data_IF_330025816922
#
_entry.id   IF_330025816922
#
_cell.length_a   1.000
_cell.length_b   1.000
_cell.length_c   1.000
_cell.angle_alpha   90.00
_cell.angle_beta   90.00
_cell.angle_gamma   90.00
#
_symmetry.space_group_name_H-M   'P 1'
#
loop_
_entity.id
_entity.type
_entity.pdbx_description
1 polymer ?
#
# COMPACT_ATOMS: atom_id res chain seq x y z
N UNK A 1 4.37 25.98 -26.94
CA UNK A 1 5.48 25.08 -27.14
C UNK A 1 6.72 26.40 -27.99
N UNK A 2 8.10 26.31 -27.24
CA UNK A 2 8.99 27.05 -28.05
C UNK A 2 9.41 26.97 -29.39
N UNK A 3 8.73 25.75 -30.32
CA UNK A 3 8.85 25.85 -31.53
C UNK A 3 10.40 25.07 -31.88
N UNK A 4 11.33 24.99 -30.79
CA UNK A 4 12.92 24.42 -31.05
C UNK A 4 12.69 22.94 -31.08
N UNK A 5 11.90 22.35 -31.01
CA UNK A 5 12.04 21.00 -31.17
C UNK A 5 12.82 20.10 -29.85
N UNK A 6 13.36 20.62 -29.10
CA UNK A 6 13.95 20.37 -28.06
C UNK A 6 12.99 20.33 -26.75
N UNK A 7 11.76 20.50 -26.73
CA UNK A 7 10.98 20.28 -25.41
C UNK A 7 9.88 19.45 -25.92
N UNK A 8 9.33 18.76 -25.06
CA UNK A 8 8.21 17.89 -25.51
C UNK A 8 7.48 17.81 -24.14
N UNK A 9 6.13 17.94 -24.48
CA UNK A 9 5.33 17.97 -23.31
C UNK A 9 4.49 16.83 -23.31
N UNK A 10 3.87 16.05 -22.44
CA UNK A 10 3.28 14.69 -22.37
C UNK A 10 2.30 14.48 -21.48
N UNK A 11 1.47 14.05 -21.85
CA UNK A 11 0.14 14.43 -20.34
C UNK A 11 -1.21 13.02 -21.07
N UNK A 12 -1.67 12.73 -20.27
CA UNK A 12 -2.80 11.70 -20.37
C UNK A 12 -3.29 11.08 -19.30
N UNK A 13 -4.61 10.81 -19.48
CA UNK A 13 -5.44 11.05 -18.01
C UNK A 13 -6.51 9.46 -18.40
N UNK A 14 -6.73 9.00 -17.42
CA UNK A 14 -7.55 7.83 -17.79
C UNK A 14 -8.79 7.18 -16.56
N UNK A 15 -9.61 6.58 -17.24
CA UNK A 15 -10.60 6.39 -16.01
C UNK A 15 -10.56 4.63 -16.02
N UNK A 16 -10.03 4.01 -14.77
CA UNK A 16 -10.30 2.45 -14.89
C UNK A 16 -11.43 1.87 -13.88
N UNK A 17 -12.33 1.06 -14.28
CA UNK A 17 -12.76 0.10 -13.39
C UNK A 17 -12.85 -1.01 -12.87
N UNK A 18 -12.62 -1.54 -12.10
CA UNK A 18 -12.47 -2.99 -11.30
C UNK A 18 -13.76 -3.64 -10.42
N UNK A 19 -13.41 -4.78 -10.44
CA UNK A 19 -14.10 -5.63 -9.34
C UNK A 19 -13.63 -5.77 -8.10
N UNK A 20 -14.31 -5.95 -7.00
CA UNK A 20 -13.65 -6.67 -5.90
C UNK A 20 -13.47 -8.11 -6.07
N UNK A 21 -12.43 -8.73 -5.32
CA UNK A 21 -11.50 -9.74 -4.99
C UNK A 21 -12.78 -10.79 -4.99
N UNK A 22 -12.77 -11.58 -5.34
CA UNK A 22 -13.75 -13.14 -5.51
C UNK A 22 -13.85 -14.03 -4.21
N UNK A 23 -12.61 -13.53 -3.28
CA UNK A 23 -13.13 -14.25 -2.23
C UNK A 23 -13.42 -13.33 -1.15
N UNK A 24 -14.23 -12.20 -1.68
CA UNK A 24 -14.85 -11.55 -1.11
C UNK A 24 -16.53 -11.73 -1.19
N UNK A 25 -16.41 -12.98 -2.33
CA UNK A 25 -17.90 -13.56 -2.77
C UNK A 25 -17.66 -15.27 -1.57
N UNK A 26 -16.61 -15.43 -2.06
CA UNK A 26 -17.04 -16.93 -1.25
C UNK A 26 -16.81 -16.50 0.35
N UNK A 27 -16.38 -15.70 0.99
CA UNK A 27 -16.86 -15.08 2.40
C UNK A 27 -18.55 -15.19 2.63
N UNK A 28 -19.32 -15.15 2.01
CA UNK A 28 -20.63 -15.30 1.82
C UNK A 28 -21.16 -16.75 2.30
N UNK A 29 -20.16 -17.66 1.52
CA UNK A 29 -20.93 -19.11 1.64
C UNK A 29 -20.01 -19.88 2.71
N UNK A 30 -19.26 -18.98 3.39
CA UNK A 30 -18.63 -20.01 4.76
C UNK A 30 -19.46 -18.91 6.08
N UNK A 31 -21.24 -18.37 5.93
CA UNK A 31 -21.45 -17.74 7.17
C UNK A 31 -22.56 -18.92 7.09
N UNK A 32 -23.34 -18.81 8.16
CA UNK A 32 -24.62 -19.16 8.88
C UNK A 32 -25.90 -18.49 7.67
N UNK A 33 -26.55 -19.32 7.78
CA UNK A 33 -26.78 -21.05 8.11
C UNK A 33 -26.01 -21.98 7.31
N UNK A 34 -25.09 -21.59 6.17
CA UNK A 34 -24.71 -22.49 4.94
C UNK A 34 -23.69 -23.37 6.21
N UNK A 35 -23.27 -22.50 7.06
CA UNK A 35 -21.86 -22.99 7.90
C UNK A 35 -22.16 -22.60 8.94
N UNK A 36 -22.07 -23.72 10.27
CA UNK A 36 -21.88 -23.53 11.69
C UNK A 36 -20.62 -24.86 12.06
N UNK A 37 -19.64 -23.33 12.92
CA UNK A 37 -18.99 -23.48 13.45
C UNK A 37 -18.93 -23.68 14.60
N UNK A 38 -18.68 -25.74 15.82
CA UNK A 38 -18.94 -25.67 17.24
C UNK A 38 -17.55 -25.35 16.98
N UNK A 39 -17.44 -25.22 18.55
CA UNK A 39 -15.86 -25.06 19.31
C UNK A 39 -15.85 -26.10 20.61
N UNK A 40 -14.94 -26.91 20.64
CA UNK A 40 -14.76 -27.41 22.08
C UNK A 40 -13.35 -27.38 22.20
N UNK A 41 -13.35 -26.97 23.99
CA UNK A 41 -11.97 -26.46 24.46
C UNK A 41 -11.06 -27.59 25.18
N UNK A 42 -10.08 -27.46 25.80
CA UNK A 42 -9.71 -28.40 26.76
C UNK A 42 -9.76 -30.17 26.76
N UNK A 43 -9.96 -30.33 25.21
CA UNK A 43 -10.26 -31.98 24.94
C UNK A 43 -9.26 -32.51 23.88
N UNK A 44 -8.74 -33.55 24.08
CA UNK A 44 -7.94 -34.76 23.29
C UNK A 44 -8.43 -35.30 22.21
N UNK A 45 -8.28 -35.21 20.95
CA UNK A 45 -8.32 -36.07 19.53
C UNK A 45 -9.19 -36.85 19.84
N UNK A 46 -9.07 -38.02 21.09
CA UNK A 46 -9.42 -39.25 21.47
C UNK A 46 -10.92 -38.81 21.63
N UNK A 47 -10.96 -37.83 22.71
CA UNK A 47 -12.36 -37.60 23.53
C UNK A 47 -13.31 -36.76 22.67
N UNK A 48 -12.87 -36.41 21.75
CA UNK A 48 -13.46 -34.99 21.12
C UNK A 48 -15.01 -35.56 20.22
N UNK A 49 -15.26 -36.96 20.02
CA UNK A 49 -16.84 -36.92 19.77
C UNK A 49 -17.50 -36.98 20.63
N UNK A 50 -16.77 -37.45 22.50
CA UNK A 50 -17.32 -37.31 23.67
C UNK A 50 -17.52 -35.69 24.16
N UNK A 51 -17.22 -34.77 23.30
CA UNK A 51 -17.28 -33.44 24.12
C UNK A 51 -18.13 -32.41 23.82
N UNK A 52 -18.41 -32.03 24.78
CA UNK A 52 -19.15 -30.72 24.44
C UNK A 52 -18.84 -30.02 24.04
N UNK A 53 -20.02 -29.67 22.61
CA UNK A 53 -19.45 -28.79 21.51
C UNK A 53 -20.03 -27.79 21.70
N UNK A 54 -19.72 -26.27 21.95
CA UNK A 54 -20.56 -25.58 22.42
C UNK A 54 -20.44 -24.11 21.37
N UNK A 55 -21.79 -23.60 20.79
CA UNK A 55 -21.82 -22.33 19.63
C UNK A 55 -21.58 -21.24 20.54
N UNK A 56 -20.71 -20.08 19.82
CA UNK A 56 -20.88 -18.91 20.34
C UNK A 56 -21.71 -17.91 19.56
N UNK A 57 -22.26 -16.61 19.50
CA UNK A 57 -22.74 -15.83 18.69
C UNK A 57 -21.74 -15.86 17.13
N UNK A 58 -22.24 -16.39 16.30
CA UNK A 58 -21.55 -16.28 14.89
C UNK A 58 -21.43 -14.87 14.66
N UNK A 59 -20.18 -14.32 13.93
CA UNK A 59 -19.65 -13.75 13.13
C UNK A 59 -20.58 -13.53 11.87
N UNK A 60 -20.83 -12.51 11.27
CA UNK A 60 -21.78 -12.06 9.98
C UNK A 60 -21.06 -11.20 9.02
N UNK A 61 -21.14 -11.28 7.76
CA UNK A 61 -20.62 -10.40 6.94
C UNK A 61 -22.40 -9.46 6.15
N UNK A 62 -22.33 -8.47 6.09
CA UNK A 62 -23.19 -8.15 5.17
C UNK A 62 -22.40 -6.99 4.12
N UNK A 63 -22.84 -7.35 2.73
CA UNK A 63 -22.47 -7.09 2.10
C UNK A 63 -23.78 -5.76 1.14
N UNK A 64 -23.26 -4.51 0.78
CA UNK A 64 -24.33 -3.87 0.20
C UNK A 64 -24.35 -3.95 -1.75
N UNK A 65 -25.25 -3.48 -2.23
CA UNK A 65 -25.37 -3.13 -3.57
C UNK A 65 -24.23 -2.75 -4.00
N UNK A 66 -23.79 -3.17 -4.88
CA UNK A 66 -22.02 -3.25 -5.47
C UNK A 66 -21.90 -1.86 -6.45
N UNK A 67 -20.78 -1.07 -6.44
CA UNK A 67 -20.72 0.06 -6.66
C UNK A 67 -19.69 0.04 -7.17
N UNK A 68 -19.46 0.20 -9.13
CA UNK A 68 -18.07 0.04 -9.03
C UNK A 68 -16.33 0.40 -8.78
N UNK A 69 -16.02 0.04 -7.98
CA UNK A 69 -14.37 0.68 -7.66
C UNK A 69 -13.88 1.45 -8.97
N UNK A 70 -13.47 2.42 -8.84
CA UNK A 70 -13.06 3.46 -9.92
C UNK A 70 -11.83 4.22 -9.52
N UNK A 71 -11.04 3.96 -10.72
CA UNK A 71 -9.45 4.36 -10.55
C UNK A 71 -9.38 6.21 -11.63
N UNK A 72 -9.08 7.08 -10.84
CA UNK A 72 -8.79 8.21 -12.14
C UNK A 72 -7.05 7.64 -12.05
N UNK A 73 -6.28 7.76 -12.90
CA UNK A 73 -4.90 8.18 -13.55
C UNK A 73 -4.90 9.00 -14.35
N UNK A 74 -3.86 10.22 -13.81
CA UNK A 74 -3.41 11.20 -14.25
C UNK A 74 -1.89 11.42 -14.21
N UNK A 75 -1.21 12.21 -15.70
CA UNK A 75 0.13 12.73 -15.61
C UNK A 75 0.14 13.11 -16.39
N UNK A 76 1.45 14.36 -16.23
CA UNK A 76 1.65 15.20 -16.91
C UNK A 76 3.80 15.64 -16.61
N UNK A 77 4.16 15.72 -18.15
CA UNK A 77 5.59 15.48 -17.85
C UNK A 77 6.25 16.45 -18.64
N UNK A 78 7.29 17.59 -18.85
CA UNK A 78 7.54 18.07 -19.73
C UNK A 78 9.28 17.45 -20.17
N UNK A 79 9.54 17.39 -20.54
CA UNK A 79 11.05 16.58 -21.29
C UNK A 79 11.80 17.79 -22.27
N UNK A 80 13.20 17.78 -22.02
CA UNK A 80 13.95 19.43 -22.55
C UNK A 80 15.27 17.80 -22.71
N UNK A 81 15.43 18.45 -24.08
CA UNK A 81 16.98 18.16 -24.35
C UNK A 81 17.80 19.17 -23.53
N UNK A 82 18.90 19.13 -23.40
CA UNK A 82 19.67 20.16 -22.27
C UNK A 82 20.98 20.50 -23.08
N UNK A 83 21.89 21.31 -22.75
CA UNK A 83 23.47 21.08 -22.80
C UNK A 83 23.82 20.00 -22.52
N UNK A 84 25.14 19.31 -23.29
CA UNK A 84 26.05 18.32 -23.48
C UNK A 84 25.11 16.87 -23.33
N UNK A 85 24.26 16.89 -24.24
CA UNK A 85 23.45 15.48 -24.83
C UNK A 85 22.73 14.97 -23.30
N UNK A 86 22.78 15.59 -22.34
CA UNK A 86 21.30 15.62 -21.56
C UNK A 86 20.34 15.58 -21.62
N UNK A 87 19.18 14.57 -21.21
CA UNK A 87 17.73 14.52 -21.86
C UNK A 87 17.20 14.44 -20.26
N UNK A 88 16.58 15.85 -19.74
CA UNK A 88 15.54 15.38 -18.68
C UNK A 88 14.17 15.88 -18.55
N UNK A 89 13.67 15.37 -17.82
CA UNK A 89 12.23 15.05 -17.58
C UNK A 89 11.68 14.91 -16.40
N UNK A 90 10.38 16.25 -16.28
CA UNK A 90 9.96 16.31 -15.02
C UNK A 90 8.04 15.76 -15.03
N UNK A 91 8.18 15.07 -14.43
CA UNK A 91 6.42 14.81 -14.76
C UNK A 91 5.90 14.43 -13.33
N UNK A 92 4.73 15.21 -12.78
CA UNK A 92 3.85 14.99 -12.03
C UNK A 92 2.98 13.84 -12.29
N UNK A 93 2.63 13.07 -11.33
CA UNK A 93 1.66 12.16 -11.36
C UNK A 93 0.97 11.98 -10.47
N UNK A 94 -0.28 11.59 -11.03
CA UNK A 94 -1.17 11.28 -9.72
C UNK A 94 -2.34 10.07 -10.15
N UNK A 95 -2.89 9.61 -9.10
CA UNK A 95 -3.65 8.26 -8.82
C UNK A 95 -4.46 8.79 -8.02
N UNK A 96 -5.93 8.52 -8.17
CA UNK A 96 -7.29 8.94 -7.25
C UNK A 96 -8.10 7.15 -6.97
N UNK A 97 -8.28 6.51 -6.34
CA UNK A 97 -8.87 5.65 -6.16
C UNK A 97 -10.11 5.59 -5.39
N UNK A 98 -11.65 5.65 -5.70
CA UNK A 98 -12.79 5.70 -5.26
C UNK A 98 -13.87 4.67 -5.04
N UNK A 99 -14.72 4.72 -3.91
CA UNK A 99 -15.43 3.48 -4.18
C UNK A 99 -14.56 1.81 -3.85
N UNK A 100 -14.05 2.36 -2.89
CA UNK A 100 -13.21 1.35 -2.87
C UNK A 100 -13.81 0.05 -1.83
N UNK A 101 -13.38 -1.29 -1.76
CA UNK A 101 -14.41 -2.03 -1.21
C UNK A 101 -13.69 -1.89 0.37
N UNK A 102 -14.07 -1.68 1.06
CA UNK A 102 -13.44 -1.18 2.60
C UNK A 102 -14.30 -1.66 3.75
N UNK A 103 -14.06 -2.28 5.17
CA UNK A 103 -14.76 -2.70 6.03
C UNK A 103 -15.56 -2.04 7.13
N UNK A 104 -16.57 -1.95 7.46
CA UNK A 104 -17.32 -1.42 8.54
C UNK A 104 -17.95 -2.29 9.48
N UNK A 105 -17.33 -2.17 11.05
CA UNK A 105 -17.41 -3.03 11.95
C UNK A 105 -19.02 -2.29 12.78
N UNK A 106 -20.16 -3.02 12.45
CA UNK A 106 -20.98 -2.26 12.98
C UNK A 106 -21.61 -2.94 13.98
N UNK A 107 -21.39 -4.08 14.34
CA UNK A 107 -21.54 -4.83 15.74
C UNK A 107 -20.15 -5.18 16.37
N UNK A 108 -19.29 -3.88 16.53
CA UNK A 108 -17.69 -3.59 16.97
C UNK A 108 -18.33 -3.42 18.62
N UNK A 109 -17.13 -3.21 19.70
CA UNK A 109 -17.16 -2.80 20.82
C UNK A 109 -16.78 -1.40 20.70
N UNK A 110 -17.53 -0.62 21.34
CA UNK A 110 -17.11 0.96 21.43
C UNK A 110 -16.34 1.00 22.03
N UNK A 111 -15.19 2.18 21.67
CA UNK A 111 -14.13 2.67 22.82
C UNK A 111 -14.41 3.07 24.01
N UNK A 112 -13.70 2.28 25.28
CA UNK A 112 -13.76 2.70 26.41
C UNK A 112 -14.92 1.68 27.31
N UNK A 113 -15.65 1.25 26.61
CA UNK A 113 -16.75 0.27 27.31
C UNK A 113 -16.56 -0.93 27.91
N UNK A 114 -15.83 -1.47 27.89
CA UNK A 114 -15.03 -2.72 28.62
C UNK A 114 -14.69 -1.96 30.14
N UNK A 115 -14.38 -0.68 30.27
CA UNK A 115 -13.81 -0.11 31.67
C UNK A 115 -15.20 0.81 32.47
N UNK A 116 -16.39 0.45 32.40
CA UNK A 116 -17.57 1.16 32.21
C UNK A 116 -18.36 -0.01 33.53
N UNK A 117 -18.47 0.56 34.76
CA UNK A 117 -18.65 -0.53 35.54
C UNK A 117 -19.96 -1.69 35.56
N UNK A 118 -20.70 -0.78 34.22
CA UNK A 118 -21.19 -1.43 34.04
C UNK A 118 -21.55 -2.94 32.77
N UNK A 119 -20.11 -3.25 32.62
CA UNK A 119 -19.52 -3.63 31.74
C UNK A 119 -18.50 -5.26 32.26
N UNK A 120 -17.94 -4.43 33.73
CA UNK A 120 -17.53 -5.54 34.61
C UNK A 120 -18.09 -6.83 34.54
N UNK A 121 -17.77 -7.91 34.97
CA UNK A 121 -18.22 -9.09 35.80
C UNK A 121 -17.71 -9.36 36.99
N UNK A 122 -18.79 -9.38 38.27
CA UNK A 122 -18.07 -9.29 39.40
C UNK A 122 -17.96 -10.62 39.19
N UNK A 123 -17.94 -11.39 38.82
CA UNK A 123 -17.73 -12.92 39.15
C UNK A 123 -16.27 -13.45 38.93
N UNK A 124 -15.66 -12.67 37.83
CA UNK A 124 -14.69 -13.06 36.78
C UNK A 124 -13.69 -12.01 37.19
N UNK A 125 -12.50 -12.20 38.04
CA UNK A 125 -11.64 -11.37 39.11
C UNK A 125 -10.22 -12.76 39.16
N UNK A 126 -9.57 -11.13 38.27
CA UNK A 126 -8.29 -11.97 37.95
C UNK A 126 -7.38 -11.07 38.59
N UNK A 127 -6.48 -11.64 39.80
CA UNK A 127 -5.35 -10.78 40.48
C UNK A 127 -5.77 -9.61 41.03
N UNK A 128 -7.44 -9.69 41.35
CA UNK A 128 -7.44 -8.79 42.32
C UNK A 128 -8.47 -7.43 41.50
N UNK A 129 -8.32 -7.58 39.81
CA UNK A 129 -8.91 -6.97 39.23
C UNK A 129 -10.37 -7.48 38.64
N UNK A 130 -11.23 -6.70 38.21
CA UNK A 130 -12.98 -7.16 37.98
C UNK A 130 -12.47 -7.02 36.55
N UNK A 131 -12.32 -8.22 35.61
CA UNK A 131 -12.34 -8.40 34.64
C UNK A 131 -13.86 -7.69 33.60
N UNK A 132 -13.91 -7.37 32.30
CA UNK A 132 -15.06 -6.51 31.56
C UNK A 132 -15.59 -8.49 31.39
N UNK A 133 -16.85 -8.32 30.54
CA UNK A 133 -17.76 -9.05 30.12
C UNK A 133 -17.02 -9.36 28.90
N UNK A 134 -17.32 -10.44 28.45
CA UNK A 134 -17.20 -11.00 26.96
C UNK A 134 -17.55 -9.75 25.44
N UNK A 135 -16.62 -9.50 24.85
CA UNK A 135 -17.04 -8.85 23.69
C UNK A 135 -18.23 -8.78 23.03
N UNK A 136 -18.99 -10.13 22.63
CA UNK A 136 -20.08 -11.02 22.40
C UNK A 136 -21.39 -10.21 22.88
N UNK A 137 -21.06 -9.81 24.57
CA UNK A 137 -22.27 -9.75 25.60
C UNK A 137 -22.40 -7.96 25.65
N UNK A 138 -21.13 -7.39 25.27
CA UNK A 138 -21.23 -5.88 25.18
C UNK A 138 -21.50 -5.17 23.40
N UNK A 139 -21.62 -6.37 22.95
CA UNK A 139 -21.93 -5.76 21.52
C UNK A 139 -23.55 -4.78 21.29
N UNK A 140 -24.03 -4.47 20.73
CA UNK A 140 -25.61 -3.81 20.56
C UNK A 140 -26.26 -4.45 19.74
N UNK A 141 -25.68 -5.28 18.94
CA UNK A 141 -26.56 -6.63 18.31
C UNK A 141 -26.29 -8.45 19.28
N UNK A 142 -27.22 -8.28 20.30
CA UNK A 142 -26.94 -9.40 21.12
C UNK A 142 -27.21 -11.12 20.43
N UNK A 143 -26.89 -11.68 20.49
CA UNK A 143 -26.96 -13.52 19.87
C UNK A 143 -26.39 -13.17 18.48
N UNK A 144 -25.59 -12.23 17.76
CA UNK A 144 -24.65 -11.94 16.83
C UNK A 144 -23.18 -11.80 17.36
N UNK A 145 -22.29 -12.38 16.79
CA UNK A 145 -20.85 -12.08 17.21
C UNK A 145 -20.21 -10.71 16.25
N UNK A 146 -19.54 -10.54 15.89
CA UNK A 146 -18.83 -9.48 14.58
C UNK A 146 -19.34 -9.45 13.80
N UNK A 147 -20.40 -7.89 13.37
CA UNK A 147 -20.66 -7.55 12.07
C UNK A 147 -20.44 -7.05 11.44
N UNK A 148 -19.79 -7.63 10.55
CA UNK A 148 -19.18 -6.69 8.93
C UNK A 148 -19.53 -5.92 8.10
N UNK A 149 -20.44 -5.39 7.91
CA UNK A 149 -20.50 -4.70 6.33
C UNK A 149 -19.35 -4.65 5.61
N UNK A 150 -19.17 -4.80 4.40
CA UNK A 150 -18.36 -4.16 3.61
C UNK A 150 -19.20 -3.26 2.73
N UNK A 151 -18.63 -2.12 3.02
CA UNK A 151 -19.08 -1.10 1.64
C UNK A 151 -18.42 -0.47 0.63
N UNK A 152 -18.38 0.04 -0.33
CA UNK A 152 -17.68 0.79 -1.89
C UNK A 152 -17.60 2.33 -1.10
N UNK A 153 -16.74 2.83 -0.04
CA UNK A 153 -16.50 4.01 0.52
C UNK A 153 -15.47 4.52 0.95
N UNK A 154 -14.45 3.55 0.57
CA UNK A 154 -13.09 3.99 0.51
C UNK A 154 -12.38 4.35 -0.88
N UNK A 155 -11.36 5.34 0.11
CA UNK A 155 -10.99 6.33 -0.99
C UNK A 155 -8.85 6.06 -1.00
N UNK A 156 -8.51 6.62 -1.90
CA UNK A 156 -6.62 6.40 -1.75
C UNK A 156 -6.35 7.76 -2.84
N UNK A 157 -5.53 8.36 -2.90
CA UNK A 157 -4.86 9.70 -3.15
C UNK A 157 -3.28 9.36 -3.30
N UNK A 158 -2.91 9.01 -4.21
CA UNK A 158 -1.51 9.65 -4.42
C UNK A 158 -0.70 10.44 -5.50
N UNK A 159 -0.09 11.26 -5.23
CA UNK A 159 0.83 12.16 -5.77
C UNK A 159 1.88 12.16 -5.29
N UNK A 160 2.93 12.16 -7.24
CA UNK A 160 4.41 12.66 -6.79
C UNK A 160 4.63 13.06 -8.24
N UNK A 161 6.01 13.59 -7.85
CA UNK A 161 6.72 14.34 -8.56
C UNK A 161 7.80 13.02 -8.40
N UNK A 162 8.02 13.26 -10.34
CA UNK A 162 9.10 12.25 -10.60
C UNK A 162 10.31 13.08 -11.75
N UNK A 163 11.35 12.58 -11.62
CA UNK A 163 12.46 13.39 -12.12
C UNK A 163 13.22 12.82 -12.75
N UNK A 164 13.85 12.85 -13.71
CA UNK A 164 14.55 11.62 -14.79
C UNK A 164 15.26 12.51 -15.50
N UNK A 165 16.96 12.58 -15.60
CA UNK A 165 17.82 12.77 -16.52
C UNK A 165 18.85 11.66 -16.69
N UNK A 166 18.49 11.86 -18.29
CA UNK A 166 19.48 10.40 -18.84
C UNK A 166 20.21 11.57 -20.10
N UNK A 167 21.93 10.70 -20.17
CA UNK A 167 22.75 11.26 -20.73
C UNK A 167 23.43 10.31 -21.83
N UNK A 168 23.20 10.45 -22.98
CA UNK A 168 23.18 9.24 -24.15
C UNK A 168 24.67 9.39 -24.23
N UNK A 169 25.45 8.34 -24.38
CA UNK A 169 26.82 7.94 -24.75
C UNK A 169 27.24 8.92 -25.80
N UNK A 170 28.20 9.77 -25.12
CA UNK A 170 28.47 10.67 -25.98
C UNK A 170 30.28 10.30 -26.63
N UNK A 171 31.05 10.78 -27.66
CA UNK A 171 31.91 10.48 -28.09
C UNK A 171 33.70 10.06 -26.64
N UNK A 172 32.89 10.26 -25.37
CA UNK A 172 33.91 10.00 -24.62
C UNK A 172 33.55 8.76 -23.32
N UNK A 173 32.55 8.20 -24.15
CA UNK A 173 32.58 6.76 -23.55
C UNK A 173 31.45 7.11 -22.31
N UNK A 174 31.25 8.10 -21.63
CA UNK A 174 30.39 8.35 -20.35
C UNK A 174 29.08 8.09 -20.86
N UNK A 175 28.19 7.35 -20.06
CA UNK A 175 26.71 7.43 -19.90
C UNK A 175 26.30 7.37 -18.09
N UNK A 176 25.17 8.41 -18.16
CA UNK A 176 24.81 8.58 -16.56
C UNK A 176 22.61 8.53 -17.09
N UNK A 177 22.52 8.29 -16.09
CA UNK A 177 20.87 8.00 -15.47
C UNK A 177 20.85 8.19 -14.35
N UNK A 178 19.78 9.49 -13.94
CA UNK A 178 19.09 9.63 -12.75
C UNK A 178 17.75 9.73 -12.70
N UNK A 179 17.10 8.86 -11.79
CA UNK A 179 15.79 9.08 -11.89
C UNK A 179 15.89 9.02 -10.10
N UNK A 180 14.48 10.25 -10.15
CA UNK A 180 14.35 10.96 -8.62
C UNK A 180 12.25 10.56 -8.43
N UNK A 181 11.79 10.02 -7.68
CA UNK A 181 10.87 10.44 -7.48
C UNK A 181 10.31 10.76 -5.68
N UNK A 182 9.45 12.06 -5.78
CA UNK A 182 9.29 12.65 -4.68
C UNK A 182 7.42 12.28 -4.47
N UNK A 183 7.33 11.74 -3.49
CA UNK A 183 6.16 11.23 -3.17
C UNK A 183 4.79 12.26 -2.18
N UNK A 184 4.28 13.37 -2.97
CA UNK A 184 3.86 14.20 -2.22
C UNK A 184 2.56 13.71 -1.41
N UNK A 185 1.76 12.49 -1.57
CA UNK A 185 0.90 12.43 -0.77
C UNK A 185 0.61 10.61 -1.22
N UNK A 186 0.75 9.86 -0.16
CA UNK A 186 -0.23 8.28 -0.13
C UNK A 186 -0.76 8.12 0.79
N UNK A 187 -2.06 8.07 0.51
CA UNK A 187 -3.00 7.77 1.87
C UNK A 187 -4.21 7.21 1.19
N UNK A 188 -4.96 6.05 1.76
CA UNK A 188 -5.90 5.36 1.63
C UNK A 188 -6.69 5.25 3.12
N UNK A 189 -7.37 4.90 2.70
CA UNK A 189 -8.82 4.97 4.07
C UNK A 189 -9.25 3.42 3.61
N UNK A 190 -8.57 2.22 4.53
CA UNK A 190 -9.42 0.81 4.34
C UNK A 190 -10.05 0.21 5.31
N UNK A 191 -10.90 0.70 6.04
CA UNK A 191 -11.85 0.85 7.11
C UNK A 191 -12.34 1.83 7.68
N UNK A 192 -14.06 1.69 8.14
CA UNK A 192 -14.51 2.56 8.69
C UNK A 192 -15.12 2.05 10.19
N UNK A 193 -14.66 2.84 11.11
CA UNK A 193 -14.73 2.53 12.16
C UNK A 193 -15.94 3.40 12.96
N UNK A 194 -17.82 2.80 12.84
CA UNK A 194 -18.70 3.64 12.93
C UNK A 194 -18.77 4.18 14.50
N UNK A 195 -17.65 3.98 15.45
CA UNK A 195 -17.68 4.43 16.85
C UNK A 195 -16.84 5.52 16.54
N UNK A 196 -16.21 6.49 15.81
CA UNK A 196 -14.99 7.65 15.91
C UNK A 196 -16.16 8.64 14.42
N UNK A 197 -15.88 9.94 14.94
CA UNK A 197 -16.47 10.95 13.66
C UNK A 197 -16.19 11.05 12.81
N UNK A 198 -14.67 11.02 12.60
CA UNK A 198 -13.46 11.01 11.73
C UNK A 198 -12.81 10.20 11.50
N UNK A 199 -13.35 9.46 10.67
CA UNK A 199 -12.41 8.03 10.06
C UNK A 199 -11.47 8.74 9.23
N UNK A 200 -11.08 9.66 8.59
CA UNK A 200 -10.12 10.29 7.55
C UNK A 200 -8.79 10.53 8.70
N UNK A 201 -9.09 11.15 9.61
CA UNK A 201 -8.31 11.49 10.45
C UNK A 201 -7.86 10.62 11.26
N UNK A 202 -8.60 9.58 11.97
CA UNK A 202 -7.85 8.15 12.23
C UNK A 202 -7.71 6.73 11.51
N UNK A 203 -7.94 7.04 10.51
CA UNK A 203 -7.74 5.59 9.64
C UNK A 203 -7.09 5.36 8.58
N UNK A 204 -6.86 6.74 8.11
CA UNK A 204 -6.06 6.98 7.06
C UNK A 204 -4.52 6.80 7.35
N UNK A 205 -3.73 5.76 6.36
CA UNK A 205 -2.38 5.36 7.00
C UNK A 205 -2.04 5.56 5.69
N UNK A 206 -0.46 6.31 6.00
CA UNK A 206 0.30 6.47 4.84
C UNK A 206 1.08 5.15 4.89
N UNK A 207 1.04 4.12 4.78
CA UNK A 207 2.10 2.60 5.14
C UNK A 207 2.66 2.93 3.90
N UNK A 208 3.99 2.62 4.12
CA UNK A 208 4.89 2.32 2.22
C UNK A 208 4.77 3.94 2.07
N UNK A 209 4.66 4.59 2.17
CA UNK A 209 5.14 6.57 1.47
C UNK A 209 6.54 6.02 2.52
N UNK A 210 6.85 6.05 0.91
CA UNK A 210 8.60 6.93 0.75
C UNK A 210 8.49 7.85 -0.08
N UNK A 211 8.89 9.00 0.85
CA UNK A 211 8.65 10.51 0.53
C UNK A 211 9.96 10.61 -0.45
N UNK A 212 11.10 10.25 -0.58
CA UNK A 212 12.56 9.87 -1.53
C UNK A 212 13.10 8.92 -2.02
N UNK A 213 12.81 8.66 -3.19
CA UNK A 213 13.88 7.50 -3.69
C UNK A 213 14.46 7.86 -5.12
N UNK A 214 15.80 7.46 -4.70
CA UNK A 214 16.37 8.40 -5.90
C UNK A 214 17.72 6.95 -6.39
N UNK A 215 17.74 6.65 -7.40
CA UNK A 215 18.76 6.38 -8.63
C UNK A 215 19.46 6.74 -9.37
N UNK A 216 20.69 6.35 -8.89
CA UNK A 216 21.89 6.83 -10.03
C UNK A 216 22.44 5.44 -10.73
N UNK A 217 22.60 5.52 -12.26
CA UNK A 217 23.31 4.67 -13.18
C UNK A 217 24.63 5.42 -13.82
N UNK A 218 25.83 5.02 -13.78
CA UNK A 218 26.49 5.18 -14.28
C UNK A 218 27.45 4.33 -15.10
N UNK A 219 28.01 4.37 -16.00
CA UNK A 219 28.45 3.76 -17.09
C UNK A 219 29.90 4.98 -17.42
N UNK A 220 31.20 4.42 -17.36
CA UNK A 220 32.40 5.37 -18.04
C UNK A 220 33.67 4.30 -18.53
N UNK A 221 33.84 4.65 -19.91
CA UNK A 221 34.48 3.65 -20.44
C UNK A 221 36.20 4.73 -20.41
N UNK A 222 37.16 3.61 -19.45
CA UNK A 222 37.92 4.39 -19.10
C UNK A 222 38.82 4.78 -20.57
N UNK A 223 39.44 5.87 -21.09
CA UNK A 223 40.37 6.23 -21.79
C UNK A 223 41.29 5.43 -21.88
N UNK A 224 41.82 4.85 -23.60
CA UNK A 224 42.64 4.01 -23.54
C UNK A 224 43.86 5.05 -23.06
N UNK A 225 44.89 4.01 -22.69
CA UNK A 225 45.94 4.30 -21.98
C UNK A 225 47.49 4.10 -23.19
N UNK A 226 46.83 3.44 -23.94
CA UNK A 226 47.52 3.08 -25.21
C UNK A 226 48.04 4.53 -26.05
N UNK A 227 46.85 5.60 -25.84
CA UNK A 227 46.72 6.52 -26.81
C UNK A 227 48.01 7.70 -26.35
N UNK A 228 48.19 7.39 -24.95
CA UNK A 228 49.26 8.63 -24.04
C UNK A 228 50.94 7.43 -23.82
N UNK A 229 50.58 6.27 -23.73
CA UNK A 229 51.40 5.61 -23.66
C UNK A 229 51.77 3.97 -24.74
N UNK A 230 52.41 4.45 -25.95
CA UNK A 230 52.31 3.66 -26.70
C UNK A 230 52.90 1.94 -26.55
N UNK A 231 52.44 0.86 -25.75
CA UNK A 231 53.35 -0.15 -25.63
C UNK A 231 52.52 -1.22 -25.28
N UNK A 232 52.96 -2.36 -26.19
CA UNK A 232 52.08 -3.83 -26.36
C UNK A 232 51.31 -3.67 -24.78
N UNK A 233 52.43 -3.70 -23.62
CA UNK A 233 51.98 -4.02 -22.28
C UNK A 233 50.90 -3.22 -22.10
N UNK A 234 51.02 -2.14 -22.28
CA UNK A 234 49.63 -0.61 -21.69
C UNK A 234 48.41 -1.47 -22.68
N UNK A 235 48.49 -1.06 -23.79
CA UNK A 235 47.64 -1.78 -24.87
C UNK A 235 46.74 -3.61 -24.08
N UNK A 236 47.96 -4.14 -23.51
CA UNK A 236 46.88 -5.41 -23.38
C UNK A 236 46.29 -5.04 -21.72
N UNK A 237 46.63 -4.30 -21.48
CA UNK A 237 46.44 -4.35 -19.64
C UNK A 237 45.11 -3.16 -19.90
N UNK A 238 45.56 -2.09 -20.13
CA UNK A 238 44.50 -0.85 -19.50
C UNK A 238 43.84 -0.21 -20.81
N UNK A 239 43.77 -0.88 -21.93
CA UNK A 239 42.43 -0.71 -22.53
C UNK A 239 41.67 -1.31 -22.63
N UNK A 240 40.25 -0.64 -22.82
CA UNK A 240 38.83 -0.89 -22.93
C UNK A 240 38.44 -1.31 -21.34
N UNK A 241 39.03 -0.84 -20.52
CA UNK A 241 38.74 -1.04 -18.94
C UNK A 241 36.98 0.27 -18.71
N UNK A 242 35.94 -0.77 -18.02
CA UNK A 242 34.79 0.02 -17.72
C UNK A 242 34.18 0.30 -16.48
N UNK A 243 33.83 1.03 -15.97
CA UNK A 243 33.49 1.26 -14.60
C UNK A 243 31.90 1.55 -14.83
N UNK A 244 31.21 0.43 -13.90
CA UNK A 244 29.67 0.85 -13.77
C UNK A 244 29.33 1.02 -12.47
N UNK A 245 28.69 1.51 -11.79
CA UNK A 245 27.79 1.47 -10.66
C UNK A 245 26.18 1.89 -10.98
N UNK A 246 25.56 1.35 -9.69
CA UNK A 246 24.26 1.54 -9.44
C UNK A 246 23.99 2.17 -7.93
N UNK A 247 23.29 3.05 -7.53
CA UNK A 247 23.30 3.63 -6.11
C UNK A 247 22.24 3.81 -6.11
N UNK A 248 21.16 3.07 -5.13
CA UNK A 248 19.58 3.61 -4.69
C UNK A 248 19.90 4.05 -3.25
N UNK A 249 19.03 5.29 -3.31
CA UNK A 249 18.67 5.57 -1.92
C UNK A 249 17.15 5.79 -1.63
N UNK A 250 16.81 5.62 -0.53
CA UNK A 250 15.58 5.42 -0.37
C UNK A 250 15.13 6.40 1.15
N UNK A 251 14.36 7.24 1.37
CA UNK A 251 13.99 7.90 2.66
C UNK A 251 13.34 6.67 3.19
N UNK A 252 13.08 6.70 4.61
CA UNK A 252 12.18 5.94 5.82
C UNK A 252 11.09 5.80 5.59
N UNK A 253 10.22 4.92 5.58
CA UNK A 253 9.19 5.08 4.97
C UNK A 253 8.25 6.16 6.59
N UNK A 254 6.90 6.40 5.89
CA UNK A 254 6.09 7.58 6.61
C UNK A 254 5.38 6.19 7.30
N UNK A 255 5.16 6.73 8.46
CA UNK A 255 3.98 5.79 9.39
C UNK A 255 2.61 6.49 8.99
#
# INVERSE_FOLDING_TARGET
MTGDGKTAVRGGAGVFYDRFADDNVLDLVELPPLLNTYTTNYTTIRDLLASPLTATPTAVRYFPTFVPPVVYNWSLGVQRDVLWGFVADVAYVGNAARNQLITRAINGRPYGYAYQASSLDPSNVVGGIVQPYPDDLLRSYRGYGAITQREFSGDSDFHSMQVSMNRRRMSHGFTLGLAYTYQIVNKSLGAIDPFVPDNRARNYNSNGRRPHTLTVSYVYDVPRASERWDNLLAKAVLDNWQISGITSVMSRPVR
#
